data_IF_824521928412
#
_entry.id   IF_824521928412
#
_cell.length_a   1.000
_cell.length_b   1.000
_cell.length_c   1.000
_cell.angle_alpha   90.00
_cell.angle_beta   90.00
_cell.angle_gamma   90.00
#
_symmetry.space_group_name_H-M   'P 1'
#
loop_
_entity.id
_entity.type
_entity.pdbx_description
1 polymer ?
#
# COMPACT_ATOMS: atom_id res chain seq x y z
N UNK A 1 -16.45 -9.47 28.07
CA UNK A 1 -17.01 -8.24 27.43
C UNK A 1 -16.19 -8.22 26.32
N UNK A 2 -14.85 -8.00 26.48
CA UNK A 2 -13.81 -7.74 25.01
C UNK A 2 -14.19 -8.29 24.10
N UNK A 3 -14.13 -9.70 24.31
CA UNK A 3 -14.84 -10.33 22.57
C UNK A 3 -15.45 -10.05 21.96
N UNK A 4 -16.88 -9.52 22.39
CA UNK A 4 -18.60 -9.28 22.07
C UNK A 4 -17.81 -7.58 21.24
N UNK A 5 -17.05 -7.19 21.38
CA UNK A 5 -16.40 -5.87 20.99
C UNK A 5 -15.50 -5.88 19.42
N UNK A 6 -14.94 -6.68 19.52
CA UNK A 6 -13.63 -7.52 18.60
C UNK A 6 -14.53 -7.88 17.53
N UNK A 7 -15.68 -8.80 17.83
CA UNK A 7 -16.11 -9.35 16.78
C UNK A 7 -16.89 -8.29 15.89
N UNK A 8 -17.43 -7.46 16.98
CA UNK A 8 -18.55 -6.05 16.02
C UNK A 8 -18.18 -5.08 15.50
N UNK A 9 -17.06 -4.61 15.70
CA UNK A 9 -16.26 -3.18 15.55
C UNK A 9 -14.50 -3.54 15.52
N UNK A 10 -14.41 -4.58 15.87
CA UNK A 10 -12.71 -4.32 16.21
C UNK A 10 -12.07 -4.89 15.02
N UNK A 11 -12.08 -6.29 14.62
CA UNK A 11 -10.79 -6.17 13.01
C UNK A 11 -11.34 -5.71 11.96
N UNK A 12 -12.57 -6.09 11.39
CA UNK A 12 -13.41 -5.46 10.22
C UNK A 12 -13.23 -4.34 10.31
N UNK A 13 -13.33 -3.55 11.09
CA UNK A 13 -13.48 -1.74 10.90
C UNK A 13 -12.18 -1.41 11.21
N UNK A 14 -11.21 -1.86 11.47
CA UNK A 14 -9.60 -1.29 11.50
C UNK A 14 -9.09 -1.98 10.61
N UNK A 15 -9.69 -2.93 9.61
CA UNK A 15 -9.49 -3.30 8.38
C UNK A 15 -9.76 -2.62 6.87
N UNK A 16 -11.17 -2.28 7.44
CA UNK A 16 -11.57 -1.04 6.43
C UNK A 16 -11.06 0.15 6.64
N UNK A 17 -10.47 0.66 8.12
CA UNK A 17 -9.90 2.00 7.99
C UNK A 17 -8.67 1.60 7.07
N UNK A 18 -7.90 1.10 7.39
CA UNK A 18 -6.53 0.47 6.73
C UNK A 18 -6.45 1.16 5.03
N UNK A 19 -7.68 0.43 4.91
CA UNK A 19 -8.17 0.26 3.40
C UNK A 19 -8.24 1.29 2.90
N UNK A 20 -8.95 2.29 3.65
CA UNK A 20 -9.31 3.58 3.27
C UNK A 20 -8.16 4.50 3.16
N UNK A 21 -7.34 4.19 4.43
CA UNK A 21 -5.94 5.15 4.08
C UNK A 21 -4.80 4.62 3.16
N UNK A 22 -4.83 3.40 2.70
CA UNK A 22 -4.24 2.63 1.23
C UNK A 22 -5.03 3.40 0.28
N UNK A 23 -6.49 3.43 0.26
CA UNK A 23 -6.46 4.32 -1.43
C UNK A 23 -6.30 6.19 -1.15
N UNK A 24 -6.11 6.52 0.27
CA UNK A 24 -5.85 7.97 0.73
C UNK A 24 -4.55 8.05 0.57
N UNK A 25 -3.65 7.36 0.35
CA UNK A 25 -2.21 7.69 0.66
C UNK A 25 -1.35 7.95 -0.58
N UNK A 26 -0.77 9.06 -0.19
CA UNK A 26 0.02 9.73 -1.07
C UNK A 26 0.83 10.38 -0.86
N UNK A 27 2.00 10.37 -1.96
CA UNK A 27 3.76 10.55 -1.70
C UNK A 27 3.73 12.53 -0.69
N UNK A 28 3.99 12.71 0.40
CA UNK A 28 4.15 13.89 1.01
C UNK A 28 5.36 14.97 0.71
N UNK A 29 5.28 16.07 0.32
CA UNK A 29 6.41 16.96 -0.28
C UNK A 29 7.91 16.43 0.97
N UNK A 30 8.99 16.01 0.30
CA UNK A 30 10.19 15.86 0.51
C UNK A 30 10.21 14.06 1.23
N UNK A 31 8.66 13.52 0.99
CA UNK A 31 8.97 12.10 1.48
C UNK A 31 9.72 11.73 0.54
N UNK A 32 10.63 10.51 1.35
CA UNK A 32 11.43 9.56 0.13
C UNK A 32 10.50 8.58 -0.56
N UNK A 33 10.89 7.77 -1.57
CA UNK A 33 10.10 7.05 -1.73
C UNK A 33 10.43 5.58 -0.92
N UNK A 34 11.09 5.74 -0.19
CA UNK A 34 11.34 4.27 0.56
C UNK A 34 10.20 4.54 1.63
N UNK A 35 10.21 5.62 2.31
CA UNK A 35 9.45 6.24 3.34
C UNK A 35 7.90 5.86 3.24
N UNK A 36 7.55 6.05 1.92
CA UNK A 36 5.83 5.65 1.11
C UNK A 36 5.83 4.32 1.05
N UNK A 37 6.77 3.46 0.63
CA UNK A 37 6.82 2.34 0.46
C UNK A 37 6.70 1.52 1.88
N UNK A 38 7.51 1.83 2.64
CA UNK A 38 7.51 0.73 3.72
C UNK A 38 5.63 1.32 4.70
N UNK A 39 5.38 2.52 4.41
CA UNK A 39 3.93 2.85 4.93
C UNK A 39 3.24 2.14 4.21
N UNK A 40 3.31 1.78 2.62
CA UNK A 40 2.35 1.00 2.33
C UNK A 40 2.42 -0.08 2.37
N UNK A 41 3.52 -1.23 2.76
CA UNK A 41 3.72 -2.54 2.92
C UNK A 41 2.88 -2.67 4.39
N UNK A 42 3.17 -1.31 5.27
CA UNK A 42 2.43 -1.78 6.69
C UNK A 42 0.66 -1.49 6.55
N UNK A 43 0.71 -0.93 5.90
CA UNK A 43 -0.66 -0.60 5.52
C UNK A 43 -1.68 -1.70 4.86
N UNK A 44 -0.49 -2.20 3.70
CA UNK A 44 -0.74 -3.49 2.82
C UNK A 44 -1.32 -5.09 4.03
N UNK A 45 -0.41 -4.89 4.80
CA UNK A 45 -0.31 -6.19 5.91
C UNK A 45 -1.71 -6.12 6.80
N UNK A 46 -2.00 -4.54 7.16
CA UNK A 46 -2.92 -4.67 7.70
C UNK A 46 -4.36 -4.67 7.47
N UNK A 47 -4.78 -3.92 6.21
CA UNK A 47 -5.48 -3.87 5.21
C UNK A 47 -6.10 -5.25 4.80
N UNK A 48 -4.99 -5.78 4.84
CA UNK A 48 -5.35 -7.28 3.91
C UNK A 48 -4.09 -8.75 4.39
N UNK A 49 -4.27 -8.30 5.80
CA UNK A 49 -3.88 -9.62 6.52
C UNK A 49 -4.00 -11.33 6.11
N UNK A 50 -5.81 -11.70 5.91
CA UNK A 50 -6.00 -12.63 5.64
C UNK A 50 -6.05 -12.80 3.78
N UNK A 51 -5.30 -12.01 3.40
CA UNK A 51 -4.98 -12.30 1.77
C UNK A 51 -3.54 -13.40 1.78
N UNK A 52 -3.27 -13.78 0.35
CA UNK A 52 -2.32 -14.59 0.37
C UNK A 52 -0.86 -13.50 0.00
N UNK A 53 -0.01 -13.59 -0.28
CA UNK A 53 1.53 -12.75 -0.38
C UNK A 53 1.46 -12.27 -1.46
N UNK A 54 1.50 -12.79 -2.30
CA UNK A 54 0.83 -12.68 -3.81
C UNK A 54 -0.12 -11.42 -4.07
N UNK A 55 -1.27 -11.68 -3.16
CA UNK A 55 -2.23 -10.68 -3.69
C UNK A 55 -1.98 -9.58 -3.03
N UNK A 56 -1.29 -9.44 -1.93
CA UNK A 56 -0.75 -7.87 -1.04
C UNK A 56 0.16 -7.41 -2.00
N UNK A 57 1.26 -8.29 -2.56
CA UNK A 57 1.92 -7.54 -3.12
C UNK A 57 1.86 -7.11 -4.57
N UNK A 58 0.72 -7.72 -5.20
CA UNK A 58 -0.02 -7.23 -6.51
C UNK A 58 -0.61 -5.59 -6.11
N UNK A 59 -1.29 -5.77 -5.01
CA UNK A 59 -1.76 -4.79 -4.44
C UNK A 59 -0.99 -3.51 -4.16
N UNK A 60 -0.39 -3.42 -3.46
CA UNK A 60 1.12 -2.86 -3.06
C UNK A 60 1.71 -1.86 -4.23
N UNK A 61 1.89 -3.16 -5.33
CA UNK A 61 2.77 -2.31 -6.45
C UNK A 61 1.64 -1.50 -7.55
N UNK A 62 0.53 -1.54 -7.12
CA UNK A 62 -0.63 -1.09 -7.88
C UNK A 62 -0.70 0.45 -7.18
N UNK A 63 -1.19 0.46 -5.30
CA UNK A 63 -1.22 1.90 -4.52
C UNK A 63 0.17 2.37 -4.78
N UNK A 64 1.29 1.63 -4.67
CA UNK A 64 2.06 2.74 -4.64
C UNK A 64 2.36 3.35 -5.80
N UNK A 65 2.49 3.12 -7.10
CA UNK A 65 2.48 3.68 -8.18
C UNK A 65 1.29 4.85 -8.38
N UNK A 66 0.30 4.46 -7.75
CA UNK A 66 -0.61 5.47 -7.67
C UNK A 66 -0.37 6.91 -6.74
N UNK A 67 0.20 6.32 -5.57
CA UNK A 67 0.64 7.42 -4.75
C UNK A 67 1.49 8.08 -4.51
N UNK A 68 2.42 7.39 -5.90
CA UNK A 68 3.91 8.64 -6.08
C UNK A 68 3.04 9.98 -6.77
N UNK A 69 3.51 11.39 -5.70
CA UNK A 69 3.42 12.16 -6.36
C UNK A 69 3.75 13.07 -7.51
N UNK A 70 4.92 12.85 -7.79
CA UNK A 70 5.54 12.68 -9.87
C UNK A 70 4.77 12.02 -10.40
N UNK A 71 4.25 13.02 -11.34
CA UNK A 71 3.78 12.29 -12.69
C UNK A 71 4.59 11.30 -13.73
N UNK A 72 5.36 12.30 -13.95
CA UNK A 72 6.54 11.48 -14.32
C UNK A 72 6.85 10.14 -14.26
N UNK A 73 7.32 10.26 -13.04
CA UNK A 73 8.12 8.98 -12.37
C UNK A 73 6.66 7.80 -12.11
N UNK A 74 5.37 8.37 -12.17
CA UNK A 74 4.27 7.59 -11.75
C UNK A 74 3.93 6.74 -13.15
N UNK A 75 4.17 7.49 -14.38
CA UNK A 75 3.80 7.28 -16.13
C UNK A 75 4.81 6.36 -16.11
N UNK A 76 6.21 6.43 -15.88
CA UNK A 76 7.14 5.31 -16.43
C UNK A 76 7.55 3.86 -15.32
N UNK A 77 6.54 4.23 -14.20
CA UNK A 77 6.53 3.00 -13.45
C UNK A 77 5.01 2.33 -13.89
N UNK A 78 4.19 3.02 -14.34
CA UNK A 78 2.73 2.37 -14.81
C UNK A 78 3.01 1.16 -16.05
N UNK A 79 4.57 2.53 -17.06
CA UNK A 79 4.65 1.41 -18.01
C UNK A 79 5.11 0.14 -17.92
N UNK A 80 5.99 -0.29 -16.58
CA UNK A 80 6.98 -0.99 -16.70
C UNK A 80 5.88 -3.07 -16.08
N UNK A 81 4.90 -2.58 -16.59
CA UNK A 81 4.10 -3.87 -16.43
C UNK A 81 4.34 -4.36 -15.22
N UNK A 82 4.00 -3.86 -13.67
CA UNK A 82 3.96 -3.69 -12.59
C UNK A 82 3.57 -4.88 -12.18
N UNK A 83 4.52 -6.21 -11.97
CA UNK A 83 3.41 -7.30 -11.40
C UNK A 83 4.45 -8.24 -10.04
N UNK A 84 5.64 -6.90 -9.56
CA UNK A 84 5.91 -7.27 -8.39
C UNK A 84 6.98 -6.04 -8.11
N UNK A 85 5.94 -5.36 -6.70
CA UNK A 85 6.41 -4.43 -5.75
C UNK A 85 7.68 -4.22 -5.48
N UNK A 86 8.48 -5.19 -5.24
CA UNK A 86 9.95 -5.22 -4.59
C UNK A 86 10.77 -4.52 -5.75
N UNK A 87 10.14 -5.34 -7.64
CA UNK A 87 10.68 -4.78 -8.55
C UNK A 87 10.75 -3.29 -8.90
N UNK A 88 9.45 -2.95 -8.95
CA UNK A 88 9.39 -1.23 -8.84
C UNK A 88 10.03 -0.45 -8.13
N UNK A 89 10.30 -1.04 -6.53
CA UNK A 89 11.06 0.03 -5.25
C UNK A 89 12.63 -0.45 -5.68
N UNK A 90 12.99 -1.01 -6.28
CA UNK A 90 14.48 -1.34 -6.92
C UNK A 90 14.39 -0.66 -7.85
N UNK A 91 13.66 -0.52 -8.67
CA UNK A 91 13.94 0.90 -9.92
C UNK A 91 13.48 2.18 -9.49
N UNK A 92 12.55 2.67 -8.81
CA UNK A 92 12.40 3.94 -8.56
C UNK A 92 13.13 3.93 -7.70
N UNK A 93 14.22 3.31 -7.15
CA UNK A 93 15.34 4.44 -6.23
C UNK A 93 16.68 4.12 -6.84
N UNK A 94 17.01 4.64 -7.95
CA UNK A 94 18.18 4.17 -8.50
C UNK A 94 18.01 5.98 -9.32
#
# INVERSE_FOLDING_TARGET
>A
MEKSLESRFGDSHLTQFYRTELKTRRQKPGECLHALAADMERLMNLAYAECSQEVRDSLAAQNFVDAIRDEDTQHLTRLMDAKDFKSILAYSMK
#
